data_IF_758316341370
#
_entry.id   IF_758316341370
#
_cell.length_a   1.000
_cell.length_b   1.000
_cell.length_c   1.000
_cell.angle_alpha   90.00
_cell.angle_beta   90.00
_cell.angle_gamma   90.00
#
_symmetry.space_group_name_H-M   'P 1'
#
loop_
_entity.id
_entity.type
_entity.pdbx_description
1 polymer ?
#
# COMPACT_ATOMS: atom_id res chain seq x y z
N UNK A 1 8.82 -22.69 6.53
CA UNK A 1 10.40 -22.96 5.58
C UNK A 1 10.38 -22.23 4.12
N UNK A 2 10.75 -21.26 4.25
CA UNK A 2 10.46 -20.75 2.72
C UNK A 2 10.76 -21.16 1.49
N UNK A 3 12.08 -22.17 1.88
CA UNK A 3 12.95 -22.16 1.04
C UNK A 3 14.31 -21.75 -0.11
N UNK A 4 14.50 -20.47 0.77
CA UNK A 4 15.54 -19.31 0.34
C UNK A 4 16.86 -19.97 1.13
N UNK A 5 17.80 -20.10 0.60
CA UNK A 5 19.22 -19.69 0.98
C UNK A 5 19.50 -18.04 1.86
N UNK A 6 20.13 -18.11 3.36
CA UNK A 6 20.55 -17.29 3.45
C UNK A 6 21.88 -17.28 3.85
N UNK A 7 22.43 -16.33 3.71
CA UNK A 7 24.19 -15.78 4.32
C UNK A 7 24.73 -15.84 5.99
N UNK A 8 25.33 -16.52 6.78
CA UNK A 8 25.46 -16.36 7.51
C UNK A 8 26.48 -14.90 8.05
N UNK A 9 26.14 -14.59 9.39
CA UNK A 9 26.77 -13.32 9.72
C UNK A 9 26.77 -13.47 10.63
N UNK A 10 27.76 -12.99 11.99
CA UNK A 10 28.41 -12.25 13.23
C UNK A 10 28.28 -11.32 13.43
N UNK A 11 27.58 -10.61 14.96
CA UNK A 11 27.30 -9.79 14.99
C UNK A 11 28.61 -8.82 15.04
N UNK A 12 29.84 -9.47 14.80
CA UNK A 12 31.09 -9.01 15.82
C UNK A 12 31.87 -8.73 14.14
N UNK A 13 30.93 -8.68 12.75
CA UNK A 13 31.36 -8.15 12.15
C UNK A 13 30.95 -7.11 11.47
N UNK A 14 31.27 -6.31 10.22
CA UNK A 14 31.10 -4.96 10.04
C UNK A 14 29.78 -5.10 8.97
N UNK A 15 28.53 -4.69 9.09
CA UNK A 15 27.64 -4.33 7.76
C UNK A 15 28.59 -4.88 6.33
N UNK A 16 29.67 -3.61 6.16
CA UNK A 16 29.84 -3.70 4.80
C UNK A 16 30.45 -5.17 4.42
N UNK A 17 31.35 -5.39 5.06
CA UNK A 17 32.34 -6.43 5.24
C UNK A 17 30.94 -8.06 4.80
N UNK A 18 29.53 -8.11 5.90
CA UNK A 18 28.66 -9.12 5.24
C UNK A 18 28.43 -9.07 4.09
N UNK A 19 27.52 -7.43 3.65
CA UNK A 19 27.09 -7.37 2.52
C UNK A 19 27.80 -7.45 1.14
N UNK A 20 28.72 -7.57 1.41
CA UNK A 20 30.45 -7.50 0.07
C UNK A 20 30.54 -8.87 0.03
N UNK A 21 30.72 -9.67 0.90
CA UNK A 21 31.08 -11.56 1.28
C UNK A 21 29.24 -11.78 0.51
N UNK A 22 28.71 -11.98 1.34
CA UNK A 22 27.24 -12.10 0.76
C UNK A 22 26.74 -12.07 -1.03
N UNK A 23 27.45 -11.23 -1.40
CA UNK A 23 27.23 -10.55 -2.87
C UNK A 23 27.71 -11.85 -3.58
N UNK A 24 29.41 -11.40 -3.07
CA UNK A 24 30.50 -12.27 -3.61
C UNK A 24 30.01 -14.07 -3.77
N UNK A 25 29.67 -14.19 -2.71
CA UNK A 25 28.95 -16.10 -2.62
C UNK A 25 27.70 -15.91 -3.64
N UNK A 26 26.95 -14.71 -3.33
CA UNK A 26 25.74 -14.86 -4.72
C UNK A 26 26.39 -14.93 -5.92
N UNK A 27 27.17 -14.67 -6.40
CA UNK A 27 27.77 -14.59 -8.09
C UNK A 27 27.89 -15.72 -7.96
N UNK A 28 29.08 -16.35 -6.84
CA UNK A 28 29.74 -17.83 -7.51
C UNK A 28 28.71 -18.76 -7.72
N UNK A 29 27.26 -18.52 -6.93
CA UNK A 29 26.31 -19.63 -6.43
C UNK A 29 25.25 -19.44 -7.98
N UNK A 30 25.38 -18.45 -8.49
CA UNK A 30 24.59 -17.45 -10.14
C UNK A 30 22.96 -17.65 -9.29
N UNK A 31 22.96 -17.17 -8.08
CA UNK A 31 21.50 -16.18 -7.65
C UNK A 31 20.78 -15.27 -8.35
N UNK A 32 19.66 -15.23 -8.68
CA UNK A 32 19.26 -13.85 -9.69
C UNK A 32 19.09 -12.80 -8.59
N UNK A 33 18.56 -12.81 -7.39
CA UNK A 33 17.97 -12.19 -6.82
C UNK A 33 18.85 -12.04 -4.78
N UNK A 34 19.56 -11.37 -4.84
CA UNK A 34 20.08 -11.05 -3.46
C UNK A 34 19.27 -9.78 -2.25
N UNK A 35 18.81 -10.59 -0.99
CA UNK A 35 17.93 -9.04 -0.38
C UNK A 35 18.84 -9.35 0.62
N UNK A 36 19.23 -8.12 1.23
CA UNK A 36 20.25 -7.08 1.83
C UNK A 36 18.95 -6.67 2.87
N UNK A 37 19.17 -7.50 4.20
CA UNK A 37 18.25 -6.73 5.11
C UNK A 37 19.56 -6.25 6.08
N UNK A 38 18.73 -4.59 6.68
CA UNK A 38 20.23 -4.02 7.33
C UNK A 38 18.69 -3.51 8.68
N UNK A 39 19.55 -3.72 9.45
CA UNK A 39 19.47 -3.04 11.01
C UNK A 39 18.55 -1.44 11.05
N UNK A 40 17.55 -1.37 11.87
CA UNK A 40 16.28 -0.25 11.77
C UNK A 40 17.71 0.80 12.50
N UNK A 41 17.43 2.21 11.10
CA UNK A 41 18.15 3.40 12.19
C UNK A 41 16.61 4.43 12.22
N UNK A 42 16.78 5.13 13.15
CA UNK A 42 16.65 6.70 13.58
C UNK A 42 17.06 7.78 12.86
N UNK A 43 16.29 8.31 12.33
CA UNK A 43 16.80 9.57 11.26
C UNK A 43 17.50 10.65 11.98
N UNK A 44 17.27 10.76 13.19
CA UNK A 44 18.19 11.37 14.31
C UNK A 44 19.69 11.16 14.64
N UNK A 45 19.84 9.54 14.03
CA UNK A 45 21.14 8.95 14.45
C UNK A 45 22.35 9.04 12.97
N UNK A 46 23.26 10.24 13.55
CA UNK A 46 24.27 10.66 12.31
C UNK A 46 25.20 9.71 11.96
N UNK A 47 25.55 8.80 12.87
CA UNK A 47 26.45 8.11 12.62
C UNK A 47 26.04 6.99 12.13
N UNK A 48 24.68 6.14 12.73
CA UNK A 48 24.05 4.99 11.78
C UNK A 48 23.66 5.20 10.31
N UNK A 49 23.30 6.74 10.09
CA UNK A 49 22.80 6.98 8.60
C UNK A 49 23.96 7.52 7.84
N UNK A 50 24.74 7.70 8.33
CA UNK A 50 26.66 7.49 7.57
C UNK A 50 26.89 5.95 7.13
N UNK A 51 26.69 5.04 8.00
CA UNK A 51 27.21 3.80 7.73
C UNK A 51 26.05 3.32 6.37
N UNK A 52 25.07 3.33 6.76
CA UNK A 52 23.65 2.90 5.64
C UNK A 52 24.41 3.76 4.36
N UNK A 53 24.56 5.12 4.37
CA UNK A 53 25.11 5.86 2.79
C UNK A 53 26.40 5.17 2.20
N UNK A 54 27.64 4.48 3.63
CA UNK A 54 29.05 3.94 3.36
C UNK A 54 28.76 2.85 2.78
N UNK A 55 27.36 2.29 3.11
CA UNK A 55 26.85 0.81 2.91
C UNK A 55 26.47 0.29 1.39
N UNK A 56 25.52 1.56 0.83
CA UNK A 56 24.63 1.48 -0.16
C UNK A 56 25.45 1.77 -0.97
N UNK A 57 26.75 2.68 -1.22
CA UNK A 57 27.99 3.40 -1.90
C UNK A 57 28.96 2.37 -2.45
N UNK A 58 29.30 0.75 -1.10
CA UNK A 58 29.93 0.09 -1.07
C UNK A 58 29.26 -1.27 -2.20
N UNK A 59 27.51 -1.62 -2.01
CA UNK A 59 27.41 -2.62 -2.57
C UNK A 59 26.68 -2.00 -4.25
N UNK A 60 26.50 -0.87 -4.23
CA UNK A 60 25.41 -0.18 -5.10
C UNK A 60 24.30 -1.16 -5.74
N UNK A 61 23.04 -1.01 -4.74
CA UNK A 61 22.25 -1.93 -5.42
C UNK A 61 21.19 -1.24 -6.28
N UNK A 62 20.58 -2.35 -7.00
CA UNK A 62 20.03 -1.95 -8.07
C UNK A 62 18.71 -1.18 -7.19
N UNK A 63 18.06 -1.71 -6.62
CA UNK A 63 16.57 -1.02 -5.43
C UNK A 63 16.99 -1.22 -4.40
N UNK A 64 16.73 -0.23 -3.55
CA UNK A 64 17.06 0.36 -2.46
C UNK A 64 15.34 0.77 -2.51
N UNK A 65 15.06 -0.11 -0.85
CA UNK A 65 13.15 0.03 -0.97
C UNK A 65 13.39 0.42 0.63
N UNK A 66 12.48 1.58 1.11
CA UNK A 66 12.50 2.46 2.50
C UNK A 66 11.21 1.29 2.98
N UNK A 67 11.21 0.57 3.98
CA UNK A 67 10.21 0.20 4.37
C UNK A 67 10.02 0.84 5.95
N UNK A 68 8.39 1.29 6.22
CA UNK A 68 7.83 1.92 6.97
C UNK A 68 6.40 1.65 7.55
N UNK A 69 6.14 2.13 8.68
CA UNK A 69 4.87 1.34 9.18
C UNK A 69 3.96 2.15 8.91
N UNK A 70 2.68 1.90 8.24
CA UNK A 70 1.16 2.30 7.84
C UNK A 70 0.65 3.02 8.85
N UNK A 71 1.14 2.90 10.17
CA UNK A 71 0.24 3.49 11.54
C UNK A 71 1.35 4.57 12.22
N UNK A 72 2.31 4.80 11.57
CA UNK A 72 3.36 5.93 12.06
C UNK A 72 2.76 7.57 11.95
N UNK A 73 2.00 7.26 11.02
CA UNK A 73 0.81 8.98 10.72
C UNK A 73 1.96 9.68 10.52
N UNK A 74 1.75 10.94 10.80
CA UNK A 74 2.99 12.19 10.84
C UNK A 74 4.72 11.93 10.79
N UNK A 75 4.35 10.98 11.75
CA UNK A 75 6.31 10.63 11.89
C UNK A 75 7.22 10.21 10.81
N UNK A 76 6.49 9.04 9.70
CA UNK A 76 6.51 8.35 8.79
C UNK A 76 7.14 9.71 7.95
N UNK A 77 6.28 10.87 7.75
CA UNK A 77 6.80 11.48 7.19
C UNK A 77 8.31 12.51 7.18
N UNK A 78 9.17 12.31 8.30
CA UNK A 78 9.93 12.96 8.75
C UNK A 78 11.30 12.04 8.27
N UNK A 79 10.96 10.96 8.75
CA UNK A 79 12.26 9.65 8.91
C UNK A 79 12.03 9.78 7.30
N UNK A 80 10.81 9.24 6.71
CA UNK A 80 10.78 9.19 4.88
C UNK A 80 11.70 10.53 3.99
N UNK A 81 11.97 11.31 4.67
CA UNK A 81 12.47 12.43 4.47
C UNK A 81 14.49 12.60 4.78
N UNK A 82 13.90 12.20 5.74
CA UNK A 82 15.58 12.46 5.99
C UNK A 82 16.16 10.98 5.14
N UNK A 83 15.80 9.58 5.12
CA UNK A 83 15.78 8.34 4.32
C UNK A 83 16.24 8.95 2.87
N UNK A 84 15.55 9.59 2.13
CA UNK A 84 15.40 9.88 0.95
C UNK A 84 16.30 11.16 0.29
N UNK A 85 16.77 12.17 1.62
CA UNK A 85 17.70 12.93 1.30
C UNK A 85 19.19 11.98 1.35
N UNK A 86 19.41 11.21 2.47
CA UNK A 86 20.53 10.29 2.35
C UNK A 86 20.97 9.23 1.38
N UNK A 87 19.69 8.38 1.02
CA UNK A 87 19.82 7.51 0.17
C UNK A 87 19.26 7.36 -1.45
N UNK A 88 19.62 7.02 -2.23
CA UNK A 88 18.79 7.01 -3.62
C UNK A 88 17.83 5.95 -3.71
N UNK A 89 16.45 6.57 -2.89
CA UNK A 89 15.11 5.27 -2.87
C UNK A 89 14.98 5.13 -4.07
N UNK A 90 14.44 3.92 -3.86
CA UNK A 90 13.62 3.19 -5.40
C UNK A 90 12.30 3.25 -5.45
N UNK A 91 11.95 2.81 -4.25
CA UNK A 91 10.54 2.49 -3.83
C UNK A 91 10.31 2.42 -2.45
N UNK A 92 9.09 2.11 -1.84
CA UNK A 92 8.65 2.01 -0.91
C UNK A 92 8.01 0.84 -0.45
N UNK A 93 8.26 0.15 0.83
CA UNK A 93 7.09 -1.09 1.30
C UNK A 93 6.49 -0.86 2.38
N UNK A 94 5.42 -0.73 2.64
CA UNK A 94 4.15 -0.58 3.50
C UNK A 94 4.10 -1.56 4.41
N UNK A 95 3.90 -1.51 6.00
CA UNK A 95 4.31 -2.67 6.64
C UNK A 95 2.85 -2.15 7.33
N UNK A 96 1.91 -3.47 8.25
CA UNK A 96 0.93 -3.12 9.26
C UNK A 96 -0.07 -2.70 8.79
N UNK A 97 -0.61 -2.63 7.36
CA UNK A 97 -1.51 -2.14 6.44
C UNK A 97 -2.98 -2.72 6.98
N UNK A 98 -2.96 -4.43 7.50
CA UNK A 98 -4.12 -4.82 7.95
C UNK A 98 -4.84 -3.89 8.88
N UNK A 99 -4.10 -2.84 9.91
CA UNK A 99 -4.62 -2.32 10.82
C UNK A 99 -5.85 -1.03 10.40
N UNK A 100 -6.58 -0.14 11.38
CA UNK A 100 -7.06 0.67 11.30
C UNK A 100 -6.37 2.15 10.92
N UNK A 101 -5.54 2.00 10.18
CA UNK A 101 -4.31 2.93 9.70
C UNK A 101 -5.05 3.50 8.14
N UNK A 102 -5.81 4.41 8.00
CA UNK A 102 -6.50 4.90 6.87
C UNK A 102 -5.63 5.10 5.65
N UNK A 103 -4.77 4.92 5.47
CA UNK A 103 -3.87 4.73 4.64
C UNK A 103 -3.12 6.04 4.51
N UNK A 104 -3.40 7.24 5.10
CA UNK A 104 -2.38 8.73 5.47
C UNK A 104 -1.14 8.47 5.49
N UNK A 105 -0.01 7.62 6.05
CA UNK A 105 0.54 7.37 6.12
C UNK A 105 1.57 7.08 4.69
N UNK A 106 0.92 6.42 3.71
CA UNK A 106 1.33 5.75 2.41
C UNK A 106 1.35 7.00 1.83
N UNK A 107 0.00 8.30 1.64
CA UNK A 107 0.40 9.50 0.91
C UNK A 107 1.26 10.05 1.32
N UNK A 108 1.22 10.45 2.46
CA UNK A 108 2.59 11.28 3.10
C UNK A 108 4.18 10.89 2.80
N UNK A 109 4.23 9.89 2.89
CA UNK A 109 5.80 9.09 2.40
C UNK A 109 5.85 9.20 0.50
N UNK A 110 4.66 9.26 -0.29
CA UNK A 110 5.05 9.23 -1.48
C UNK A 110 4.93 10.47 -1.85
N UNK A 111 4.07 11.65 -1.10
CA UNK A 111 4.41 12.86 -1.27
C UNK A 111 5.85 13.39 -1.16
N UNK A 112 6.32 13.13 0.16
CA UNK A 112 7.38 13.54 0.51
C UNK A 112 8.57 13.02 -0.08
N UNK A 113 8.48 11.89 -0.68
CA UNK A 113 9.94 10.90 -0.84
C UNK A 113 10.07 11.11 -2.79
N UNK A 114 8.57 11.12 -3.16
CA UNK A 114 8.49 11.23 -4.67
C UNK A 114 8.90 9.82 -5.55
N UNK A 115 9.07 8.71 -4.37
CA UNK A 115 9.22 7.08 -5.04
C UNK A 115 7.74 6.55 -4.58
N UNK A 116 7.55 5.64 -5.78
CA UNK A 116 6.29 4.52 -5.67
C UNK A 116 6.04 3.89 -4.69
N UNK A 117 5.37 3.41 -4.01
CA UNK A 117 5.25 2.12 -3.14
C UNK A 117 4.62 1.28 -3.96
N UNK A 118 6.03 0.29 -4.19
CA UNK A 118 5.75 -0.86 -4.95
C UNK A 118 5.12 -2.26 -3.88
N UNK A 119 5.34 -2.16 -2.59
CA UNK A 119 4.75 -3.34 -1.67
C UNK A 119 3.66 -3.15 -0.54
N UNK A 120 2.64 -3.78 -0.10
CA UNK A 120 1.88 -3.65 1.02
C UNK A 120 1.89 -5.06 2.23
N UNK A 121 1.83 -4.54 3.05
CA UNK A 121 2.37 -6.03 4.06
C UNK A 121 0.51 -5.98 4.72
N UNK A 122 0.15 -6.83 4.92
CA UNK A 122 -1.07 -7.35 5.22
C UNK A 122 -1.40 -7.62 6.24
N UNK A 123 -0.54 -7.78 6.74
CA UNK A 123 -0.17 -8.97 8.12
C UNK A 123 0.83 -9.62 8.22
N UNK A 124 1.46 -10.22 9.62
CA UNK A 124 2.57 -10.90 10.23
C UNK A 124 2.91 -11.96 9.41
N UNK A 125 2.22 -13.06 8.34
CA UNK A 125 2.12 -13.89 7.88
C UNK A 125 3.05 -13.65 6.44
N UNK A 126 3.90 -14.75 5.77
CA UNK A 126 4.90 -14.29 4.82
C UNK A 126 4.06 -14.95 3.66
N UNK A 127 3.13 -14.72 3.62
CA UNK A 127 1.78 -14.67 2.83
C UNK A 127 1.13 -13.14 2.39
N UNK A 128 1.62 -12.71 3.82
CA UNK A 128 0.45 -11.53 3.74
C UNK A 128 1.08 -10.43 3.32
N UNK A 129 2.47 -10.35 2.08
CA UNK A 129 3.25 -8.93 1.38
C UNK A 129 2.63 -9.20 -0.22
N UNK A 130 1.17 -8.33 -0.22
CA UNK A 130 1.16 -7.64 -1.35
C UNK A 130 1.50 -6.39 -2.27
N UNK A 131 1.63 -7.45 -4.29
CA UNK A 131 1.60 -5.71 -4.58
C UNK A 131 0.50 -4.56 -4.24
N UNK A 132 1.27 -3.53 -4.51
CA UNK A 132 0.27 -2.57 -4.10
C UNK A 132 -0.36 -1.72 -4.90
N UNK A 133 -1.67 -1.60 -4.75
CA UNK A 133 -2.78 -0.99 -5.75
C UNK A 133 -3.43 0.48 -4.94
N UNK A 134 -2.78 1.17 -5.70
CA UNK A 134 -3.11 2.60 -5.73
C UNK A 134 -5.11 2.52 -5.26
N UNK A 135 -5.55 2.34 -6.17
CA UNK A 135 -6.76 2.13 -6.53
C UNK A 135 -7.81 2.08 -5.12
N UNK A 136 -7.33 0.72 -4.79
CA UNK A 136 -7.44 -0.07 -3.44
C UNK A 136 -7.68 1.41 -2.01
N UNK A 137 -6.16 1.65 -2.46
CA UNK A 137 -6.13 2.50 -0.90
C UNK A 137 -6.58 3.78 -0.92
N UNK A 138 -6.39 4.53 -2.20
CA UNK A 138 -7.83 5.69 -2.10
C UNK A 138 -9.29 5.53 -2.09
N UNK A 139 -10.01 4.28 -2.55
CA UNK A 139 -10.80 4.05 -1.94
C UNK A 139 -11.38 3.52 -0.34
N UNK A 140 -10.29 3.24 0.16
CA UNK A 140 -10.06 3.02 1.44
C UNK A 140 -9.87 4.49 2.15
N UNK A 141 -8.90 5.35 2.09
CA UNK A 141 -8.77 7.08 2.59
C UNK A 141 -9.61 7.29 1.79
N UNK A 142 -10.58 7.47 0.91
CA UNK A 142 -12.00 8.14 0.81
C UNK A 142 -13.14 8.27 1.37
N UNK A 143 -13.41 6.98 1.89
CA UNK A 143 -14.09 6.06 2.62
C UNK A 143 -15.33 5.77 1.56
N UNK A 144 -14.88 5.71 0.42
CA UNK A 144 -15.84 5.43 -0.43
C UNK A 144 -15.90 3.69 -1.07
N UNK A 145 -15.57 3.35 -0.13
CA UNK A 145 -16.17 1.59 -0.23
C UNK A 145 -17.06 1.75 -0.09
N UNK A 146 -18.22 2.30 0.41
CA UNK A 146 -19.99 2.39 0.50
C UNK A 146 -20.46 3.31 -0.32
N UNK A 147 -19.65 4.43 -0.78
CA UNK A 147 -20.18 5.58 -1.74
C UNK A 147 -20.12 5.02 -3.10
N UNK A 148 -18.53 4.58 -3.86
CA UNK A 148 -18.75 3.96 -5.13
C UNK A 148 -19.44 3.21 -5.86
N UNK A 149 -19.61 1.98 -4.57
CA UNK A 149 -20.52 0.66 -4.86
C UNK A 149 -22.20 1.59 -4.70
N UNK A 150 -22.24 2.13 -3.47
CA UNK A 150 -23.90 3.14 -3.86
C UNK A 150 -23.92 3.85 -5.12
N UNK A 151 -22.95 4.46 -5.62
CA UNK A 151 -23.17 5.08 -6.98
C UNK A 151 -22.63 4.04 -8.46
N UNK A 152 -22.12 3.16 -8.20
CA UNK A 152 -22.18 2.25 -9.56
C UNK A 152 -23.53 1.00 -9.49
N UNK A 153 -24.12 0.72 -7.90
CA UNK A 153 -25.26 0.83 -7.68
C UNK A 153 -26.63 1.70 -8.24
N UNK A 154 -26.31 2.53 -7.65
CA UNK A 154 -27.24 3.65 -8.51
C UNK A 154 -27.18 4.08 -9.86
N UNK A 155 -26.04 3.71 -10.93
CA UNK A 155 -25.96 4.19 -12.14
C UNK A 155 -26.09 2.86 -12.67
N UNK A 156 -26.23 1.84 -11.64
CA UNK A 156 -26.54 0.22 -12.70
C UNK A 156 -28.13 0.37 -12.40
N UNK A 157 -29.18 0.63 -11.07
CA UNK A 157 -30.71 0.34 -10.79
C UNK A 157 -31.28 1.87 -11.46
N UNK A 158 -30.67 2.72 -11.77
CA UNK A 158 -31.23 4.08 -12.37
C UNK A 158 -31.13 3.66 -13.87
N UNK A 159 -31.97 2.84 -14.41
CA UNK A 159 -33.09 2.94 -15.24
C UNK A 159 -33.32 4.26 -16.00
N UNK A 160 -32.44 4.90 -17.02
CA UNK A 160 -32.65 6.28 -17.26
C UNK A 160 -33.98 6.31 -17.68
N UNK A 161 -34.71 5.38 -18.22
CA UNK A 161 -36.57 5.17 -18.24
C UNK A 161 -37.27 5.07 -17.37
N UNK A 162 -36.85 4.82 -16.57
CA UNK A 162 -37.90 4.07 -15.35
C UNK A 162 -37.97 5.76 -14.16
N UNK A 163 -36.66 6.54 -14.66
CA UNK A 163 -36.60 8.02 -14.07
C UNK A 163 -37.29 8.93 -14.64
N UNK A 164 -37.36 8.37 -15.83
CA UNK A 164 -38.27 9.88 -16.92
C UNK A 164 -39.65 9.54 -16.66
N UNK A 165 -40.21 7.90 -16.26
CA UNK A 165 -41.47 7.33 -15.91
C UNK A 165 -41.90 8.16 -14.74
N UNK A 166 -40.99 7.84 -14.09
CA UNK A 166 -41.59 8.74 -12.47
C UNK A 166 -41.62 10.09 -12.13
N UNK A 167 -40.88 10.92 -13.24
CA UNK A 167 -40.73 12.23 -13.04
C UNK A 167 -41.82 12.77 -14.07
N UNK A 168 -42.38 11.69 -15.24
CA UNK A 168 -43.72 12.06 -15.79
C UNK A 168 -44.96 11.98 -14.99
N UNK A 169 -44.87 11.21 -14.31
CA UNK A 169 -46.37 10.60 -12.95
C UNK A 169 -46.33 11.49 -12.18
N UNK A 170 -45.22 12.37 -11.52
CA UNK A 170 -45.32 13.12 -10.49
C UNK A 170 -46.07 14.39 -11.02
N UNK A 171 -45.73 14.54 -12.46
CA UNK A 171 -45.31 15.79 -13.10
C UNK A 171 -47.16 15.62 -13.50
N UNK A 172 -47.56 14.71 -13.40
CA UNK A 172 -49.13 14.63 -14.12
C UNK A 172 -50.00 14.79 -12.99
N UNK A 173 -49.83 14.79 -11.56
CA UNK A 173 -50.50 14.94 -10.67
C UNK A 173 -51.53 13.48 -10.50
N UNK A 174 -51.46 12.46 -10.61
CA UNK A 174 -51.73 11.39 -10.66
C UNK A 174 -51.12 10.46 -9.24
N UNK A 175 -51.69 10.91 -7.96
CA UNK A 175 -51.39 10.16 -7.11
C UNK A 175 -50.71 8.80 -6.80
N UNK A 176 -49.88 8.42 -6.21
CA UNK A 176 -49.22 7.23 -6.15
C UNK A 176 -50.58 5.95 -6.06
N UNK A 177 -50.61 4.91 -6.60
CA UNK A 177 -51.90 4.24 -6.72
C UNK A 177 -51.39 2.55 -5.99
N UNK A 178 -51.79 1.89 -6.04
CA UNK A 178 -51.70 0.79 -5.44
C UNK A 178 -50.83 -0.58 -6.63
N UNK A 179 -50.87 -0.20 -7.81
CA UNK A 179 -50.32 -0.90 -8.72
C UNK A 179 -49.05 -0.31 -8.73
N UNK A 180 -48.44 0.64 -8.12
CA UNK A 180 -47.03 1.37 -7.88
C UNK A 180 -46.36 0.73 -6.67
N UNK A 181 -47.05 0.48 -5.96
CA UNK A 181 -46.61 -0.39 -4.66
C UNK A 181 -47.03 -1.46 -4.50
N UNK A 182 -47.48 -2.18 -5.51
CA UNK A 182 -46.54 -3.87 -5.87
C UNK A 182 -45.60 -3.72 -6.12
N UNK A 183 -45.03 -2.32 -6.99
CA UNK A 183 -44.07 -2.83 -8.32
C UNK A 183 -43.02 -2.45 -6.86
N UNK A 184 -42.90 -1.67 -6.24
CA UNK A 184 -42.44 -1.69 -5.28
C UNK A 184 -41.93 -2.89 -3.84
N UNK A 185 -43.28 -3.40 -3.75
CA UNK A 185 -42.64 -4.84 -3.09
C UNK A 185 -42.13 -5.97 -3.75
N UNK A 186 -42.74 -5.75 -5.29
CA UNK A 186 -41.62 -6.91 -6.02
C UNK A 186 -40.24 -6.53 -6.50
N UNK A 187 -39.71 -5.56 -6.22
CA UNK A 187 -38.74 -4.92 -6.76
C UNK A 187 -37.69 -5.32 -4.98
N UNK A 188 -38.33 -4.98 -3.98
CA UNK A 188 -37.82 -5.43 -2.77
C UNK A 188 -37.37 -6.52 -2.38
N UNK A 189 -38.20 -7.41 -3.36
CA UNK A 189 -38.50 -8.96 -3.10
C UNK A 189 -37.11 -9.73 -4.07
N UNK A 190 -37.07 -8.93 -5.39
CA UNK A 190 -35.59 -9.52 -5.85
C UNK A 190 -34.57 -8.94 -5.76
N UNK A 191 -34.23 -8.21 -4.58
CA UNK A 191 -32.98 -7.75 -4.62
C UNK A 191 -32.32 -8.94 -3.11
N UNK A 192 -33.08 -10.07 -3.01
CA UNK A 192 -32.23 -11.11 -1.79
C UNK A 192 -31.97 -12.09 -2.51
#
# INVERSE_FOLDING_TARGET
DIGVDFFPSDASQKPIAIATAAIDQARKKFYDVVIVDTAGRLHVDGEMMAEIQDLHATIKPVETLFVVDAMTGQDAANTAKAFNEALPLTGVILTKADGDARGGAALSVRHITGKPVKFIGMGEKTDALEPFHPDRLASRILGMGDVLSLIEEVERNVDKEKAAKLASKVKSGKGFDLEDFREQLAQMRNMG
#
